data_IF_328007231697
#
_entry.id   IF_328007231697
#
_cell.length_a   1.000
_cell.length_b   1.000
_cell.length_c   1.000
_cell.angle_alpha   90.00
_cell.angle_beta   90.00
_cell.angle_gamma   90.00
#
_symmetry.space_group_name_H-M   'P 1'
#
loop_
_entity.id
_entity.type
_entity.pdbx_description
1 polymer ?
#
# COMPACT_ATOMS: atom_id res chain seq x y z
N UNK A 1 -9.31 -0.74 5.22
CA UNK A 1 -8.56 -1.96 5.31
C UNK A 1 -7.69 -2.22 4.27
N UNK A 2 -7.97 -1.93 2.90
CA UNK A 2 -6.98 -2.63 1.56
C UNK A 2 -6.09 -1.02 1.28
N UNK A 3 -6.74 0.19 2.08
CA UNK A 3 -5.31 1.30 1.78
C UNK A 3 -3.99 0.77 3.29
N UNK A 4 -4.45 0.64 4.48
CA UNK A 4 -3.41 -0.09 5.19
C UNK A 4 -2.58 -1.21 5.01
N UNK A 5 -3.76 -2.31 4.67
CA UNK A 5 -2.94 -3.54 3.93
C UNK A 5 -1.70 -3.15 3.28
N UNK A 6 -1.97 -2.31 2.14
CA UNK A 6 -1.10 -1.88 0.82
C UNK A 6 -0.44 -1.02 1.42
N UNK A 7 -0.41 -0.32 2.71
CA UNK A 7 1.40 0.51 3.07
C UNK A 7 1.93 -0.16 3.53
N UNK A 8 1.21 -1.57 4.67
CA UNK A 8 2.00 -2.26 5.66
C UNK A 8 2.92 -3.28 4.06
N UNK A 9 2.15 -3.99 3.46
CA UNK A 9 2.71 -4.58 2.64
C UNK A 9 3.82 -4.15 1.86
N UNK A 10 3.81 -2.48 1.24
CA UNK A 10 5.07 -2.03 0.54
C UNK A 10 6.18 -1.56 1.07
N UNK A 11 6.20 -1.66 2.44
CA UNK A 11 6.96 -1.53 3.78
C UNK A 11 7.89 -2.95 4.19
N UNK A 12 6.91 -3.72 4.01
CA UNK A 12 7.69 -5.09 4.11
C UNK A 12 8.37 -5.69 3.08
N UNK A 13 8.26 -5.27 1.91
CA UNK A 13 8.56 -5.42 0.81
C UNK A 13 10.15 -4.86 0.52
N UNK A 14 9.93 -3.52 0.86
CA UNK A 14 10.98 -2.92 0.97
C UNK A 14 12.27 -2.78 2.33
N UNK A 15 11.78 -3.54 3.52
CA UNK A 15 12.28 -3.52 4.66
C UNK A 15 13.14 -4.81 3.83
N UNK A 16 12.20 -5.97 3.52
CA UNK A 16 13.35 -7.03 3.01
C UNK A 16 14.54 -7.01 2.19
N UNK A 17 14.16 -6.68 0.99
CA UNK A 17 14.86 -5.83 -0.08
C UNK A 17 16.15 -5.47 0.34
N UNK A 18 15.85 -4.14 1.13
CA UNK A 18 16.79 -3.40 1.74
C UNK A 18 17.87 -4.22 2.64
N UNK A 19 17.61 -5.15 2.98
CA UNK A 19 17.82 -6.15 4.05
C UNK A 19 18.53 -7.07 3.36
N UNK A 20 19.01 -7.38 2.02
CA UNK A 20 19.13 -8.17 1.54
C UNK A 20 18.38 -9.84 0.79
N UNK A 21 16.93 -9.80 0.88
CA UNK A 21 16.35 -11.05 0.85
C UNK A 21 15.95 -10.22 -0.35
N UNK A 22 15.56 -11.90 -1.24
CA UNK A 22 14.57 -11.19 -2.82
C UNK A 22 13.38 -10.90 -2.54
N UNK A 23 13.05 -10.31 -3.82
CA UNK A 23 11.48 -10.23 -3.64
C UNK A 23 10.41 -11.59 -3.37
N UNK A 24 11.08 -12.26 -4.41
CA UNK A 24 10.15 -13.50 -4.63
C UNK A 24 10.67 -14.32 -4.02
N UNK A 25 11.64 -14.37 -3.12
CA UNK A 25 11.63 -15.21 -2.03
C UNK A 25 10.85 -14.63 -0.52
N UNK A 26 10.60 -13.35 -0.34
CA UNK A 26 9.57 -12.66 0.43
C UNK A 26 8.18 -13.51 0.24
N UNK A 27 7.60 -13.15 -1.15
CA UNK A 27 6.59 -13.68 -1.67
C UNK A 27 6.38 -15.37 -1.68
N UNK A 28 7.43 -16.18 -1.94
CA UNK A 28 7.02 -17.20 -1.70
C UNK A 28 6.93 -17.50 -0.08
N UNK A 29 7.29 -17.04 0.68
CA UNK A 29 6.98 -16.74 2.38
C UNK A 29 5.75 -16.51 2.76
N UNK A 30 5.53 -15.78 2.19
CA UNK A 30 3.95 -14.96 2.18
C UNK A 30 2.89 -15.78 1.79
N UNK A 31 2.91 -16.33 0.39
CA UNK A 31 2.27 -17.15 0.21
C UNK A 31 2.31 -18.62 0.58
N UNK A 32 2.69 -18.81 1.48
CA UNK A 32 3.07 -20.17 2.57
C UNK A 32 2.55 -20.19 3.62
N UNK A 33 2.43 -19.02 3.91
CA UNK A 33 1.68 -18.30 5.36
C UNK A 33 0.63 -17.94 5.79
N UNK A 34 0.26 -17.66 7.05
CA UNK A 34 -0.99 -16.96 7.32
C UNK A 34 -1.77 -16.10 6.77
N UNK A 35 -0.90 -15.23 5.92
CA UNK A 35 -1.28 -14.22 5.86
C UNK A 35 -1.90 -14.12 3.62
N UNK A 36 -0.98 -15.73 3.43
CA UNK A 36 -1.71 -16.21 2.07
C UNK A 36 -3.09 -15.10 1.61
N UNK A 37 -2.83 -14.71 0.43
CA UNK A 37 -4.36 -14.34 0.55
C UNK A 37 -4.38 -13.91 -0.98
N UNK A 38 -5.39 -14.03 -1.97
CA UNK A 38 -5.58 -13.09 -3.51
C UNK A 38 -5.16 -11.77 -3.56
N UNK A 39 -5.22 -11.30 -2.75
CA UNK A 39 -4.73 -9.41 -2.98
C UNK A 39 -3.40 -9.42 -2.49
N UNK A 40 -2.55 -10.30 -2.04
CA UNK A 40 -1.23 -10.05 -1.92
C UNK A 40 -0.45 -10.77 -3.26
N UNK A 41 -1.30 -11.71 -3.75
CA UNK A 41 -0.71 -12.31 -4.81
C UNK A 41 -0.99 -11.05 -5.70
N UNK A 42 -2.43 -10.41 -5.75
CA UNK A 42 -2.47 -9.32 -7.34
C UNK A 42 -1.40 -8.22 -7.05
N UNK A 43 -1.18 -7.90 -6.03
CA UNK A 43 -0.46 -7.00 -5.81
C UNK A 43 0.93 -7.35 -5.71
N UNK A 44 1.71 -8.49 -5.07
CA UNK A 44 2.54 -8.66 -5.89
C UNK A 44 3.10 -8.93 -6.95
N UNK A 45 2.29 -9.35 -8.14
CA UNK A 45 2.49 -9.54 -9.25
C UNK A 45 2.62 -8.00 -10.02
N UNK A 46 1.64 -6.92 -9.66
CA UNK A 46 1.57 -5.48 -9.56
C UNK A 46 3.18 -5.35 -9.44
N UNK A 47 3.61 -5.29 -8.46
CA UNK A 47 5.22 -4.75 -7.81
C UNK A 47 5.67 -5.33 -9.03
N UNK A 48 5.83 -6.36 -9.14
CA UNK A 48 7.02 -7.25 -9.81
C UNK A 48 6.92 -6.86 -11.43
N UNK A 49 6.09 -6.11 -11.74
CA UNK A 49 5.71 -6.13 -12.96
C UNK A 49 6.17 -4.63 -13.43
N UNK A 50 5.76 -3.94 -12.13
CA UNK A 50 5.83 -2.25 -12.41
C UNK A 50 4.25 -1.85 -12.61
N UNK A 51 3.50 -2.31 -12.42
CA UNK A 51 2.13 -2.33 -13.15
C UNK A 51 1.22 -1.08 -12.40
N UNK A 52 1.82 -0.25 -12.23
CA UNK A 52 1.26 0.95 -11.39
C UNK A 52 0.29 2.21 -13.01
N UNK A 53 0.64 2.42 -13.99
CA UNK A 53 -0.10 3.20 -14.64
C UNK A 53 -1.47 3.23 -14.79
N UNK A 54 -2.30 4.27 -15.27
CA UNK A 54 -3.86 4.02 -15.10
C UNK A 54 -4.58 2.94 -15.69
N UNK A 55 -3.72 2.61 -16.91
CA UNK A 55 -3.92 1.00 -17.92
C UNK A 55 -4.35 0.41 -17.24
N UNK A 56 -3.01 0.02 -15.79
CA UNK A 56 -2.95 -1.37 -15.58
C UNK A 56 -4.16 -1.12 -13.79
N UNK A 57 -4.88 -0.17 -13.83
CA UNK A 57 -5.26 -0.06 -12.38
C UNK A 57 -6.38 -1.32 -12.26
N UNK A 58 -6.68 -1.97 -11.02
CA UNK A 58 -7.68 -2.66 -10.41
C UNK A 58 -8.21 -1.65 -9.25
N UNK A 59 -7.72 -0.84 -8.84
CA UNK A 59 -8.41 -0.29 -7.75
C UNK A 59 -7.63 1.46 -7.52
N UNK A 60 -8.20 2.90 -7.78
CA UNK A 60 -7.57 3.72 -8.12
C UNK A 60 -7.22 4.45 -6.69
N UNK A 61 -5.94 4.78 -6.49
CA UNK A 61 -5.15 4.81 -5.64
C UNK A 61 -6.25 6.47 -4.68
N UNK A 62 -7.02 7.52 -5.64
CA UNK A 62 -7.64 8.17 -4.94
C UNK A 62 -9.26 7.66 -3.91
N UNK A 63 -9.52 6.68 -4.86
CA UNK A 63 -10.26 5.84 -3.95
C UNK A 63 -10.17 4.95 -2.95
N UNK A 64 -9.11 4.30 -3.20
CA UNK A 64 -8.72 3.62 -1.55
C UNK A 64 -8.40 5.15 -0.43
N UNK A 65 -7.53 6.18 -0.88
CA UNK A 65 -7.84 7.35 -0.25
C UNK A 65 -9.16 7.94 0.34
N UNK A 66 -9.77 8.34 -0.21
CA UNK A 66 -11.21 8.27 -0.09
C UNK A 66 -11.89 7.54 1.31
N UNK A 67 -11.44 6.38 0.37
CA UNK A 67 -12.37 5.42 1.86
C UNK A 67 -11.73 5.53 3.41
N UNK A 68 -10.56 5.73 3.30
CA UNK A 68 -9.15 5.80 4.39
C UNK A 68 -9.47 7.35 5.04
N UNK A 69 -9.74 8.32 4.52
CA UNK A 69 -10.50 9.79 4.59
C UNK A 69 -12.03 9.40 5.43
N UNK A 70 -12.93 8.73 4.92
CA UNK A 70 -14.44 8.51 5.46
C UNK A 70 -14.17 7.41 6.28
N UNK A 71 -13.18 6.83 6.59
CA UNK A 71 -13.35 6.09 7.86
C UNK A 71 -12.71 6.91 8.86
N UNK A 72 -11.55 7.84 8.69
CA UNK A 72 -11.16 8.58 9.79
C UNK A 72 -12.42 9.61 10.33
N UNK A 73 -13.14 10.29 9.37
CA UNK A 73 -14.31 11.51 9.87
C UNK A 73 -14.83 10.19 10.85
N UNK A 74 -15.78 8.48 10.24
CA UNK A 74 -16.56 8.16 11.10
C UNK A 74 -15.71 8.12 12.41
N UNK A 75 -14.35 7.60 12.48
CA UNK A 75 -13.70 6.87 13.71
C UNK A 75 -13.90 8.14 14.65
N UNK A 76 -13.58 9.84 14.24
CA UNK A 76 -14.07 10.74 15.06
C UNK A 76 -14.83 11.37 15.49
N UNK A 77 -16.42 10.79 14.61
CA UNK A 77 -17.90 10.78 14.98
C UNK A 77 -17.84 9.95 16.20
N UNK A 78 -17.53 8.96 16.07
CA UNK A 78 -17.78 7.67 16.99
C UNK A 78 -16.52 7.40 18.23
N UNK A 79 -15.64 8.41 18.59
CA UNK A 79 -14.75 8.48 19.10
C UNK A 79 -13.88 7.41 19.49
N UNK A 80 -13.47 6.69 17.98
CA UNK A 80 -12.73 5.35 17.80
C UNK A 80 -10.89 6.02 16.79
N UNK A 81 -9.89 5.68 18.04
CA UNK A 81 -8.51 6.03 17.60
C UNK A 81 -8.74 5.03 16.28
N UNK A 82 -7.56 5.94 14.81
CA UNK A 82 -7.63 4.75 13.70
C UNK A 82 -6.26 5.45 13.28
N UNK A 83 -5.42 5.32 14.47
CA UNK A 83 -3.76 5.66 14.39
C UNK A 83 -2.78 5.33 13.12
N UNK A 84 -3.01 3.81 12.64
CA UNK A 84 -2.83 2.78 11.49
C UNK A 84 -3.38 3.44 10.24
N UNK A 85 -4.71 4.16 10.18
CA UNK A 85 -5.61 4.56 8.78
C UNK A 85 -5.04 5.68 8.82
N UNK A 86 -4.48 6.63 9.95
CA UNK A 86 -4.23 7.54 9.85
C UNK A 86 -2.71 8.24 9.02
N UNK A 87 -2.02 7.20 9.72
CA UNK A 87 -0.38 6.97 8.68
C UNK A 87 -0.89 6.66 7.45
N UNK A 88 -1.46 5.65 7.15
CA UNK A 88 -1.01 5.48 5.82
C UNK A 88 -2.14 6.11 4.99
N UNK A 89 -3.11 6.99 5.46
CA UNK A 89 -4.18 8.21 4.44
C UNK A 89 -3.08 9.39 4.35
N UNK A 90 -1.73 9.16 5.13
CA UNK A 90 -0.83 10.51 4.71
C UNK A 90 -0.03 9.88 3.67
N UNK A 91 0.75 8.83 3.78
CA UNK A 91 1.57 7.98 2.51
C UNK A 91 0.04 8.41 0.66
N UNK A 92 -1.18 8.09 1.14
CA UNK A 92 -1.69 8.16 0.09
C UNK A 92 -2.08 9.37 -0.29
N UNK A 93 -1.88 10.53 0.40
CA UNK A 93 -1.59 12.00 0.07
C UNK A 93 -0.71 12.01 -0.59
N UNK A 94 0.64 12.14 0.22
CA UNK A 94 1.81 12.08 -0.47
C UNK A 94 1.64 11.59 -1.90
N UNK A 95 1.20 10.20 -2.42
CA UNK A 95 1.62 9.68 -3.63
C UNK A 95 0.46 10.61 -4.40
N UNK A 96 -0.47 10.82 -4.22
CA UNK A 96 -1.39 11.45 -5.05
C UNK A 96 -0.77 13.46 -5.23
N UNK A 97 -0.17 13.90 -4.14
CA UNK A 97 0.56 15.07 -4.17
C UNK A 97 1.97 14.91 -5.74
N UNK A 98 2.34 13.26 -6.03
CA UNK A 98 2.90 13.20 -6.86
C UNK A 98 2.53 13.13 -8.35
N UNK A 99 1.27 13.06 -8.36
CA UNK A 99 0.42 13.03 -9.14
C UNK A 99 0.33 11.59 -10.01
N UNK A 100 -0.33 10.81 -8.54
CA UNK A 100 -0.78 9.08 -8.72
C UNK A 100 -1.68 9.27 -8.40
N UNK A 101 -3.00 9.63 -8.39
CA UNK A 101 -4.33 9.63 -7.60
C UNK A 101 -5.25 8.78 -8.65
N UNK A 102 -4.73 8.70 -10.19
CA UNK A 102 -5.26 8.01 -11.12
C UNK A 102 -4.87 6.43 -11.24
N UNK A 103 -3.50 6.59 -10.72
CA UNK A 103 -2.73 4.91 -10.89
C UNK A 103 -3.26 4.24 -9.48
N UNK A 104 -2.69 2.73 -9.96
CA UNK A 104 -3.16 1.67 -8.92
C UNK A 104 -2.60 2.39 -7.95
N UNK A 105 -3.31 2.00 -6.74
CA UNK A 105 -3.05 2.21 -5.36
C UNK A 105 -2.02 1.73 -4.93
N UNK A 106 -0.88 0.27 -5.46
CA UNK A 106 0.16 -0.06 -4.87
C UNK A 106 1.51 0.92 -5.39
N UNK A 107 0.69 1.90 -6.14
CA UNK A 107 2.38 2.84 -6.82
C UNK A 107 1.96 3.96 -5.85
N UNK A 108 2.04 3.46 -4.29
CA UNK A 108 2.39 3.74 -3.24
C UNK A 108 4.08 3.45 -2.84
N UNK A 109 3.91 2.19 -3.73
CA UNK A 109 5.13 1.14 -2.78
C UNK A 109 6.35 2.15 -3.32
N UNK A 110 6.59 2.71 -4.68
CA UNK A 110 7.86 3.74 -5.10
C UNK A 110 7.68 4.36 -3.89
N UNK A 111 6.69 5.21 -3.41
CA UNK A 111 6.83 6.73 -2.86
C UNK A 111 7.63 6.05 -1.38
N UNK A 112 6.43 4.98 -0.65
CA UNK A 112 7.25 4.66 0.46
C UNK A 112 8.96 4.21 0.35
N UNK A 113 9.20 3.51 -0.93
CA UNK A 113 10.40 2.70 -0.42
C UNK A 113 11.83 4.20 -1.12
N UNK A 114 11.38 5.23 -1.64
CA UNK A 114 12.20 6.51 -1.23
C UNK A 114 12.36 7.40 -0.46
N UNK A 115 11.38 7.19 0.84
CA UNK A 115 11.56 7.79 2.27
C UNK A 115 12.86 7.22 2.72
N UNK A 116 13.61 8.17 2.85
CA UNK A 116 15.09 7.90 4.23
C UNK A 116 14.44 7.87 5.83
N UNK A 117 14.59 6.94 6.28
CA UNK A 117 14.35 7.18 7.57
C UNK A 117 14.85 8.09 8.63
N UNK A 118 13.43 8.16 9.39
CA UNK A 118 13.74 9.35 10.18
C UNK A 118 14.74 9.25 11.30
#
# INVERSE_FOLDING_TARGET
MLGVMTTTFSEAIGLAEKSGLKREEFFDVLGSGALQSPWYTIKGNAVNKELYQPEDVTFQMKHAQKDLRLALELGEEVNQSLTVAREANALFLEAMAQGLEDCDLIAVHPVIGKKAPK
#
